data_IF_832595996314
#
_entry.id   IF_832595996314
#
_cell.length_a   1.000
_cell.length_b   1.000
_cell.length_c   1.000
_cell.angle_alpha   90.00
_cell.angle_beta   90.00
_cell.angle_gamma   90.00
#
_symmetry.space_group_name_H-M   'P 1'
#
loop_
_entity.id
_entity.type
_entity.pdbx_description
1 polymer ?
#
# COMPACT_ATOMS: atom_id res chain seq x y z
N UNK A 1 -3.14 -7.31 -9.29
CA UNK A 1 -1.74 -7.24 -9.11
C UNK A 1 -1.10 -8.56 -9.35
N UNK A 2 -0.05 -8.66 -10.55
CA UNK A 2 1.12 -9.75 -10.79
C UNK A 2 1.49 -10.52 -9.49
N UNK A 3 1.26 -11.71 -9.37
CA UNK A 3 1.91 -12.70 -8.07
C UNK A 3 3.15 -12.39 -8.28
N UNK A 4 4.18 -11.85 -9.44
CA UNK A 4 5.36 -11.97 -8.80
C UNK A 4 6.10 -10.72 -8.06
N UNK A 5 4.41 -10.09 -7.39
CA UNK A 5 5.04 -8.45 -6.86
C UNK A 5 4.95 -8.78 -5.38
N UNK A 6 4.27 -10.08 -5.19
CA UNK A 6 3.63 -10.10 -3.74
C UNK A 6 4.64 -10.93 -2.46
N UNK A 7 5.71 -11.21 -3.09
CA UNK A 7 6.50 -11.89 -1.94
C UNK A 7 8.44 -11.47 -2.30
N UNK A 8 8.73 -11.42 -1.25
CA UNK A 8 10.48 -11.15 -1.12
C UNK A 8 11.34 -11.76 -1.96
N UNK A 9 10.84 -13.62 -1.76
CA UNK A 9 11.66 -14.55 -2.29
C UNK A 9 11.96 -14.52 -4.13
N UNK A 10 10.77 -13.97 -4.96
CA UNK A 10 10.23 -13.78 -5.90
C UNK A 10 11.28 -12.43 -6.22
N UNK A 11 11.34 -11.76 -5.91
CA UNK A 11 11.85 -10.41 -5.58
C UNK A 11 13.74 -10.89 -5.80
N UNK A 12 13.62 -11.50 -4.98
CA UNK A 12 15.45 -11.29 -4.85
C UNK A 12 16.05 -12.80 -6.02
N UNK A 13 14.97 -13.76 -6.53
CA UNK A 13 15.84 -14.92 -7.25
C UNK A 13 15.26 -14.36 -8.96
N UNK A 14 14.03 -13.65 -9.66
CA UNK A 14 13.39 -13.01 -10.70
C UNK A 14 13.51 -11.40 -10.77
N UNK A 15 14.68 -10.66 -9.83
CA UNK A 15 14.36 -9.39 -9.51
C UNK A 15 14.43 -8.13 -10.94
N UNK A 16 15.28 -8.59 -11.80
CA UNK A 16 14.86 -8.17 -13.54
C UNK A 16 13.84 -8.07 -13.76
N UNK A 17 13.49 -9.53 -13.76
CA UNK A 17 11.77 -9.21 -14.04
C UNK A 17 10.64 -8.85 -13.30
N UNK A 18 11.00 -8.80 -12.14
CA UNK A 18 9.72 -8.16 -10.63
C UNK A 18 10.26 -7.07 -11.06
N UNK A 19 10.93 -6.01 -11.00
CA UNK A 19 11.58 -4.83 -11.37
C UNK A 19 10.43 -4.42 -12.55
N UNK A 20 11.10 -4.92 -13.94
CA UNK A 20 9.73 -4.87 -14.75
C UNK A 20 8.02 -5.06 -14.60
N UNK A 21 8.23 -6.45 -14.24
CA UNK A 21 6.73 -6.39 -13.34
C UNK A 21 5.67 -5.16 -12.90
N UNK A 22 6.67 -5.09 -12.02
CA UNK A 22 5.95 -3.63 -11.12
C UNK A 22 5.89 -2.28 -12.01
N UNK A 23 6.98 -2.08 -12.82
CA UNK A 23 7.26 -1.00 -13.64
C UNK A 23 5.66 -1.42 -14.82
N UNK A 24 5.43 -2.48 -15.34
CA UNK A 24 4.51 -2.76 -16.17
C UNK A 24 3.29 -2.41 -15.50
N UNK A 25 3.08 -2.93 -14.13
CA UNK A 25 1.76 -2.80 -13.87
C UNK A 25 1.02 -1.73 -13.12
N UNK A 26 2.48 -0.67 -12.31
CA UNK A 26 1.96 0.91 -12.45
C UNK A 26 1.93 1.84 -13.52
N UNK A 27 2.10 1.79 -14.71
CA UNK A 27 2.09 1.90 -16.03
C UNK A 27 0.42 1.55 -16.56
N UNK A 28 0.34 0.49 -16.33
CA UNK A 28 -0.98 0.13 -16.64
C UNK A 28 -2.28 0.54 -15.59
N UNK A 29 -1.83 0.89 -14.51
CA UNK A 29 -2.49 1.70 -13.65
C UNK A 29 -2.37 2.51 -12.98
N UNK A 30 -1.96 3.30 -13.56
CA UNK A 30 -1.64 5.07 -13.16
C UNK A 30 -2.89 5.64 -13.45
N UNK A 31 -3.76 5.91 -13.66
CA UNK A 31 -5.17 5.72 -13.83
C UNK A 31 -5.73 6.35 -12.36
N UNK A 32 -5.21 5.06 -11.42
CA UNK A 32 -5.56 4.87 -10.21
C UNK A 32 -5.41 5.99 -9.16
N UNK A 33 -6.19 6.45 -8.04
CA UNK A 33 -5.34 7.54 -7.61
C UNK A 33 -4.63 6.54 -6.27
N UNK A 34 -4.62 5.51 -6.21
CA UNK A 34 -4.35 4.68 -5.28
C UNK A 34 -4.16 2.63 -5.57
N UNK A 35 -2.51 2.33 -5.17
CA UNK A 35 -2.72 1.08 -5.84
C UNK A 35 -2.02 0.21 -4.48
N UNK A 36 -2.93 -0.46 -3.69
CA UNK A 36 -2.23 -1.33 -2.59
C UNK A 36 -1.69 -2.71 -2.90
N UNK A 37 -0.87 -3.18 -2.37
CA UNK A 37 0.76 -4.02 -2.59
C UNK A 37 0.36 -4.66 -1.60
N UNK A 38 -0.48 -5.89 -1.36
CA UNK A 38 -0.18 -6.57 -0.10
C UNK A 38 1.42 -7.38 -0.51
N UNK A 39 2.29 -7.34 0.71
CA UNK A 39 3.94 -8.19 0.22
C UNK A 39 3.81 -9.16 1.61
N UNK A 40 4.82 -10.16 1.17
CA UNK A 40 5.12 -10.85 1.97
C UNK A 40 6.97 -10.89 2.26
N UNK A 41 7.34 -10.27 3.05
CA UNK A 41 8.39 -11.06 3.58
C UNK A 41 8.91 -11.73 4.75
N UNK A 42 10.12 -12.42 4.58
CA UNK A 42 10.15 -13.65 5.75
C UNK A 42 9.08 -14.47 6.71
N UNK A 43 7.96 -14.76 6.14
CA UNK A 43 7.17 -15.17 6.43
C UNK A 43 5.74 -14.15 7.33
N UNK A 44 5.88 -12.54 7.14
CA UNK A 44 5.39 -11.58 7.50
C UNK A 44 4.65 -10.54 6.37
N UNK A 45 3.56 -10.65 6.26
CA UNK A 45 2.79 -9.55 5.18
C UNK A 45 2.58 -8.84 5.75
N UNK A 46 2.57 -7.78 4.91
CA UNK A 46 2.39 -5.87 5.43
C UNK A 46 1.83 -5.46 3.91
N UNK A 47 1.10 -4.49 4.32
CA UNK A 47 0.22 -3.82 3.19
C UNK A 47 1.42 -2.36 2.88
N UNK A 48 1.33 -2.13 1.25
CA UNK A 48 2.07 -0.84 0.76
C UNK A 48 0.87 -0.27 -0.03
N UNK A 49 0.90 0.53 0.41
CA UNK A 49 -0.39 2.12 -0.32
C UNK A 49 0.24 2.94 -1.20
N UNK A 50 0.52 2.90 -2.11
CA UNK A 50 1.06 3.88 -2.94
C UNK A 50 0.01 4.72 -3.62
N UNK A 51 0.08 6.16 -3.46
CA UNK A 51 -0.83 7.28 -4.12
C UNK A 51 -0.24 7.26 -5.49
N UNK A 52 -0.53 7.20 -6.74
CA UNK A 52 0.34 7.65 -7.97
C UNK A 52 0.19 9.02 -8.24
N UNK A 53 -0.75 9.80 -7.88
CA UNK A 53 -0.82 11.14 -8.18
C UNK A 53 0.30 11.75 -6.84
N UNK A 54 0.75 11.30 -5.48
CA UNK A 54 1.93 12.22 -5.34
C UNK A 54 3.10 11.78 -4.80
N UNK A 55 3.37 10.25 -5.29
CA UNK A 55 4.37 9.29 -5.07
C UNK A 55 4.18 8.55 -3.42
N UNK A 56 3.51 9.45 -2.23
CA UNK A 56 3.56 8.76 -0.94
C UNK A 56 3.56 7.30 -0.94
N UNK A 57 4.22 6.98 -0.23
CA UNK A 57 3.87 5.30 0.35
C UNK A 57 3.64 5.37 1.88
N UNK A 58 2.73 4.69 2.19
CA UNK A 58 2.15 4.03 3.38
C UNK A 58 2.20 2.81 3.56
N UNK A 59 2.68 2.53 4.18
CA UNK A 59 3.10 1.18 4.82
C UNK A 59 2.52 0.85 6.22
N UNK A 60 1.75 -0.42 6.21
CA UNK A 60 0.66 -0.59 7.26
C UNK A 60 1.83 -2.32 7.56
N UNK A 61 1.68 -1.97 8.99
CA UNK A 61 2.96 -3.52 9.44
C UNK A 61 2.35 -3.20 10.53
N UNK A 62 1.37 -4.62 11.16
CA UNK A 62 0.89 -5.17 11.99
C UNK A 62 2.30 -5.00 13.13
N UNK A 63 3.23 -5.69 12.81
CA UNK A 63 4.45 -5.76 14.00
C UNK A 63 5.80 -4.57 13.98
N UNK A 64 5.03 -3.44 13.20
CA UNK A 64 5.90 -2.39 13.43
C UNK A 64 7.43 -2.57 13.13
N UNK A 65 7.79 -3.04 12.36
CA UNK A 65 9.32 -3.68 11.52
C UNK A 65 10.01 -2.12 11.59
N UNK A 66 11.17 -1.98 11.52
CA UNK A 66 11.47 -0.78 11.63
C UNK A 66 11.79 -0.48 10.29
N UNK A 67 11.74 0.04 8.98
CA UNK A 67 11.85 0.58 7.68
C UNK A 67 13.50 -0.28 7.38
N UNK A 68 14.29 -0.45 7.83
CA UNK A 68 15.62 -1.45 7.30
C UNK A 68 15.22 -2.81 7.35
N UNK A 69 14.21 -3.29 7.59
CA UNK A 69 13.56 -4.34 7.57
C UNK A 69 12.80 -4.69 6.02
N UNK A 70 12.32 -3.77 5.71
CA UNK A 70 11.44 -3.70 4.15
C UNK A 70 12.61 -2.99 3.15
N UNK A 71 13.51 -2.86 3.46
CA UNK A 71 14.74 -1.80 2.46
C UNK A 71 14.60 -2.59 1.01
N UNK A 72 14.42 -3.90 0.94
CA UNK A 72 14.68 -4.81 0.26
C UNK A 72 13.88 -4.59 -0.84
N UNK A 73 12.31 -4.04 -0.05
CA UNK A 73 11.10 -3.64 -1.36
C UNK A 73 11.34 -2.52 -1.47
N UNK A 74 11.54 -1.40 -1.08
CA UNK A 74 11.82 -0.08 -1.37
C UNK A 74 12.66 0.22 -2.15
N UNK A 75 13.68 -0.32 -2.09
CA UNK A 75 14.76 0.22 -3.52
C UNK A 75 14.28 -0.11 -4.48
N UNK A 76 14.01 -1.45 -4.83
CA UNK A 76 13.58 -1.85 -6.30
C UNK A 76 12.12 -0.93 -6.92
N UNK A 77 11.28 -0.56 -5.56
CA UNK A 77 9.53 0.42 -6.08
C UNK A 77 10.24 1.37 -6.16
N UNK A 78 11.49 2.48 -5.90
CA UNK A 78 11.43 3.36 -5.75
C UNK A 78 12.59 3.52 -6.91
N UNK A 79 13.50 2.84 -7.27
CA UNK A 79 13.96 2.58 -8.74
C UNK A 79 12.58 3.01 -10.11
N UNK A 80 11.89 1.62 -9.69
CA UNK A 80 10.95 2.00 -10.76
C UNK A 80 9.94 2.70 -10.78
N UNK A 81 9.51 3.38 -9.70
CA UNK A 81 8.88 5.08 -9.30
C UNK A 81 9.67 5.93 -10.58
N UNK A 82 11.12 6.07 -10.45
CA UNK A 82 11.79 6.64 -10.57
C UNK A 82 12.08 6.77 -12.21
N UNK A 83 11.96 5.87 -12.81
CA UNK A 83 11.83 5.11 -14.42
C UNK A 83 10.09 5.25 -14.92
N UNK A 84 9.20 5.14 -13.74
CA UNK A 84 7.68 5.71 -14.28
C UNK A 84 7.69 7.02 -14.44
N UNK A 85 7.95 7.87 -13.62
CA UNK A 85 8.07 9.27 -13.53
C UNK A 85 8.80 9.67 -14.75
N UNK A 86 9.98 9.19 -15.60
CA UNK A 86 10.78 9.73 -16.18
C UNK A 86 9.84 9.33 -17.68
N UNK A 87 9.10 8.17 -17.59
CA UNK A 87 8.53 7.87 -19.21
C UNK A 87 7.27 8.86 -19.21
N UNK A 88 6.69 8.96 -17.94
CA UNK A 88 5.16 10.04 -18.17
C UNK A 88 5.45 11.44 -17.68
N UNK A 89 6.59 12.38 -18.21
CA UNK A 89 6.88 13.48 -18.09
C UNK A 89 5.51 14.44 -18.43
N UNK A 90 5.01 15.38 -17.55
CA UNK A 90 4.39 16.40 -17.74
C UNK A 90 2.80 15.72 -16.93
N UNK A 91 2.72 14.81 -16.43
CA UNK A 91 1.42 14.61 -16.39
C UNK A 91 0.91 14.56 -14.92
N UNK A 92 1.97 15.18 -14.24
CA UNK A 92 1.91 15.35 -12.26
C UNK A 92 3.29 15.97 -12.16
N UNK A 93 3.00 16.79 -11.00
CA UNK A 93 4.04 17.06 -10.17
C UNK A 93 4.41 16.19 -9.12
N UNK A 94 5.31 15.06 -9.38
CA UNK A 94 5.50 14.11 -8.47
C UNK A 94 7.05 14.51 -7.90
N UNK A 95 7.01 13.94 -7.00
CA UNK A 95 8.44 13.60 -6.19
C UNK A 95 9.48 12.55 -6.08
N UNK A 96 10.70 13.16 -6.59
CA UNK A 96 11.69 12.49 -7.28
C UNK A 96 11.57 10.81 -7.12
N UNK A 97 11.71 10.79 -5.30
CA UNK A 97 11.29 9.28 -4.69
C UNK A 97 10.00 9.42 -3.92
N UNK A 98 9.86 7.95 -3.57
CA UNK A 98 8.70 7.69 -2.84
C UNK A 98 8.83 7.82 -1.47
N UNK A 99 7.86 9.21 -1.13
CA UNK A 99 7.92 9.35 0.82
C UNK A 99 7.41 8.31 1.27
N UNK A 100 8.22 7.59 1.89
CA UNK A 100 7.33 6.21 3.06
C UNK A 100 6.92 6.98 4.29
N UNK A 101 5.80 6.57 4.67
CA UNK A 101 5.20 6.97 5.63
C UNK A 101 4.90 5.55 6.45
N UNK A 102 5.60 5.20 7.84
CA UNK A 102 5.47 3.82 8.55
C UNK A 102 4.89 3.92 10.02
N UNK A 103 4.66 5.48 10.32
CA UNK A 103 4.37 6.14 11.50
C UNK A 103 2.65 6.02 11.34
N UNK A 104 2.16 5.88 10.29
CA UNK A 104 0.92 6.23 10.26
C UNK A 104 -0.19 5.34 11.29
N UNK A 105 -0.50 5.64 11.97
CA UNK A 105 -2.06 4.45 12.73
C UNK A 105 -2.49 3.38 12.31
N UNK A 106 -2.07 2.36 13.08
CA UNK A 106 -2.76 1.04 12.50
C UNK A 106 -3.23 -0.11 13.58
N UNK A 107 -3.47 -0.82 13.25
CA UNK A 107 -4.45 -1.50 14.72
C UNK A 107 -2.75 -2.90 14.45
N UNK A 108 -2.81 -3.37 15.66
CA UNK A 108 -1.36 -4.38 15.85
C UNK A 108 -1.67 -5.99 16.16
N UNK A 109 -0.80 -6.41 15.68
CA UNK A 109 -1.08 -7.77 16.04
C UNK A 109 -0.05 -7.87 17.58
N UNK A 110 -0.50 -8.69 18.26
CA UNK A 110 0.79 -9.42 19.63
C UNK A 110 1.50 -10.11 18.61
N UNK A 111 2.72 -9.85 19.46
CA UNK A 111 4.16 -10.63 18.90
C UNK A 111 3.97 -12.27 18.75
N UNK A 112 4.14 -12.75 17.81
CA UNK A 112 4.08 -13.99 17.77
C UNK A 112 3.39 -14.77 17.04
N UNK A 113 2.05 -14.47 17.15
CA UNK A 113 0.78 -14.98 16.70
C UNK A 113 0.41 -15.42 15.17
N UNK A 114 1.48 -15.01 14.48
CA UNK A 114 1.06 -15.05 12.95
C UNK A 114 -0.48 -14.53 12.37
N UNK A 115 -1.18 -13.97 12.80
CA UNK A 115 -2.03 -12.83 12.51
C UNK A 115 -1.63 -11.95 11.52
N UNK A 116 -0.71 -11.69 10.75
CA UNK A 116 0.19 -10.48 9.86
C UNK A 116 -1.19 -10.42 8.30
N UNK A 117 -1.51 -11.74 8.05
CA UNK A 117 -2.43 -12.21 6.90
C UNK A 117 -3.40 -11.11 7.39
N UNK A 118 -3.98 -11.85 8.03
CA UNK A 118 -5.43 -11.35 9.16
C UNK A 118 -5.40 -9.72 9.05
N UNK A 119 -4.31 -9.08 9.49
CA UNK A 119 -4.51 -7.30 9.36
C UNK A 119 -4.41 -6.99 8.28
N UNK A 120 -3.74 -7.41 7.60
CA UNK A 120 -3.43 -7.38 5.64
C UNK A 120 -4.97 -7.00 5.19
N UNK A 121 -5.69 -8.07 5.45
CA UNK A 121 -6.77 -7.97 5.34
C UNK A 121 -8.13 -7.20 5.83
N UNK A 122 -7.63 -6.95 6.80
CA UNK A 122 -8.57 -5.74 7.86
C UNK A 122 -8.35 -4.37 7.49
N UNK A 123 -6.63 -4.15 7.23
CA UNK A 123 -6.43 -3.03 6.55
C UNK A 123 -7.08 -2.52 5.33
N UNK A 124 -7.21 -3.37 4.12
CA UNK A 124 -7.62 -3.20 3.05
C UNK A 124 -9.21 -3.60 3.00
N UNK A 125 -9.75 -4.21 4.26
CA UNK A 125 -11.61 -3.53 4.49
C UNK A 125 -12.01 -2.55 4.71
N UNK A 126 -11.12 -2.12 5.82
CA UNK A 126 -11.46 -0.93 6.30
C UNK A 126 -11.17 0.44 5.07
N UNK A 127 -10.63 0.26 3.96
CA UNK A 127 -9.67 1.01 3.14
C UNK A 127 -10.45 1.04 2.07
N UNK A 128 -10.86 0.05 1.61
CA UNK A 128 -12.13 -0.57 0.73
C UNK A 128 -13.31 0.41 1.20
N UNK A 129 -13.96 1.29 0.52
CA UNK A 129 -14.94 1.38 0.85
C UNK A 129 -16.01 0.33 0.02
N UNK A 130 -16.74 -0.59 0.81
CA UNK A 130 -18.12 -1.55 0.12
C UNK A 130 -18.93 -0.82 -0.49
N UNK A 131 -18.89 -1.14 -1.90
CA UNK A 131 -20.15 -0.37 -2.31
C UNK A 131 -21.64 -0.53 -2.61
N UNK A 132 -21.85 0.75 -1.77
CA UNK A 132 -23.83 1.44 -2.05
C UNK A 132 -23.39 2.53 -2.05
N UNK A 133 -22.92 2.67 -2.81
CA UNK A 133 -23.34 4.69 -3.32
C UNK A 133 -24.05 4.21 -4.73
N UNK A 134 -25.22 4.44 -4.56
CA UNK A 134 -26.78 4.69 -5.55
C UNK A 134 -26.82 5.71 -6.24
N UNK A 135 -26.05 6.77 -5.94
CA UNK A 135 -26.49 8.38 -6.57
C UNK A 135 -25.18 8.91 -7.13
N UNK A 136 -25.57 8.69 -8.50
CA UNK A 136 -24.09 9.22 -9.26
C UNK A 136 -23.09 10.34 -9.46
N UNK A 137 -23.73 11.17 -8.75
CA UNK A 137 -23.00 12.67 -7.97
C UNK A 137 -21.99 12.31 -6.34
N UNK A 138 -21.67 10.76 -6.45
CA UNK A 138 -20.82 10.52 -5.38
C UNK A 138 -19.42 10.08 -6.42
N UNK A 139 -19.09 9.95 -7.55
CA UNK A 139 -18.18 9.55 -8.79
C UNK A 139 -17.59 10.74 -8.76
N UNK A 140 -17.39 11.77 -8.33
CA UNK A 140 -16.68 13.22 -8.59
C UNK A 140 -16.16 13.70 -6.56
N UNK A 141 -15.78 13.48 -5.88
CA UNK A 141 -15.18 13.99 -4.74
C UNK A 141 -13.86 12.62 -4.12
N UNK A 142 -12.78 12.65 -4.51
CA UNK A 142 -11.53 12.47 -4.12
C UNK A 142 -11.42 12.58 -2.65
N UNK A 143 -11.77 13.27 -1.94
CA UNK A 143 -12.02 13.64 -0.48
C UNK A 143 -12.30 12.89 0.46
N UNK A 144 -13.56 11.96 -0.11
CA UNK A 144 -14.22 10.96 0.94
C UNK A 144 -12.96 9.46 1.06
N UNK A 145 -11.99 8.94 0.34
CA UNK A 145 -10.74 8.21 0.89
C UNK A 145 -10.09 9.19 1.53
N UNK A 146 -9.51 9.75 1.97
CA UNK A 146 -9.13 10.55 2.89
C UNK A 146 -9.71 11.02 4.40
N UNK A 147 -11.02 11.24 3.97
CA UNK A 147 -12.25 11.39 4.83
C UNK A 147 -12.10 10.21 5.68
N UNK A 148 -12.22 9.00 5.18
CA UNK A 148 -12.05 7.92 5.24
C UNK A 148 -10.61 7.32 6.69
N UNK A 149 -9.82 7.71 5.68
CA UNK A 149 -8.21 7.86 6.35
C UNK A 149 -8.30 8.70 8.30
N UNK A 150 -8.70 9.64 8.13
CA UNK A 150 -9.27 10.43 9.04
C UNK A 150 -9.98 10.24 9.80
N UNK A 151 -10.93 9.76 9.58
CA UNK A 151 -11.87 8.86 10.45
C UNK A 151 -12.02 7.71 11.10
N UNK A 152 -11.00 6.93 10.52
CA UNK A 152 -10.86 5.66 11.14
C UNK A 152 -9.50 5.17 12.24
N UNK A 153 -9.01 6.65 12.07
CA UNK A 153 -8.29 6.77 13.30
C UNK A 153 -8.72 7.60 14.86
N UNK A 154 -10.27 8.06 14.28
CA UNK A 154 -10.97 8.43 15.65
C UNK A 154 -11.72 7.81 16.18
N UNK A 155 -12.06 6.30 15.77
CA UNK A 155 -12.82 5.05 16.03
C UNK A 155 -11.61 4.19 16.69
N UNK A 156 -10.82 4.78 17.84
CA UNK A 156 -10.63 4.04 18.71
C UNK A 156 -11.62 4.22 20.07
N UNK A 157 -13.27 3.72 19.66
CA UNK A 157 -13.83 3.75 20.96
C UNK A 157 -14.75 2.52 19.80
N UNK A 158 -14.21 1.12 20.29
CA UNK A 158 -14.93 0.05 20.03
C UNK A 158 -14.03 -1.58 21.21
N UNK A 159 -14.50 -0.95 22.67
CA UNK A 159 -14.52 -1.28 23.16
C UNK A 159 -15.24 -3.19 23.07
N UNK A 160 -14.34 -4.22 23.39
CA UNK A 160 -15.53 -5.00 23.43
C UNK A 160 -16.09 -5.92 22.68
N UNK A 161 -16.00 -6.79 21.60
CA UNK A 161 -16.25 -8.19 21.18
C UNK A 161 -15.36 -9.14 21.25
N UNK A 162 -15.29 -9.95 21.98
CA UNK A 162 -14.71 -11.38 21.85
C UNK A 162 -14.50 -11.57 23.32
N UNK A 163 -15.71 -12.62 24.06
CA UNK A 163 -15.09 -13.46 24.67
C UNK A 163 -15.69 -14.89 23.82
#
# INVERSE_FOLDING_TARGET
MSPLLVNQKVLNENYKETCQNMYDSLTRQNYKSYIFIPYNFGYHWILLILSVETGNLIVFDSMRNPKSAIQHILDPLNRVWKKFMKNNKGRGQWRPELNVNMDYPCARQQQGTGWCGYYVCDYLHIMTPCGKATDEDTRVRPNRSLVYFHNCTNAHDVNSFFF
#
